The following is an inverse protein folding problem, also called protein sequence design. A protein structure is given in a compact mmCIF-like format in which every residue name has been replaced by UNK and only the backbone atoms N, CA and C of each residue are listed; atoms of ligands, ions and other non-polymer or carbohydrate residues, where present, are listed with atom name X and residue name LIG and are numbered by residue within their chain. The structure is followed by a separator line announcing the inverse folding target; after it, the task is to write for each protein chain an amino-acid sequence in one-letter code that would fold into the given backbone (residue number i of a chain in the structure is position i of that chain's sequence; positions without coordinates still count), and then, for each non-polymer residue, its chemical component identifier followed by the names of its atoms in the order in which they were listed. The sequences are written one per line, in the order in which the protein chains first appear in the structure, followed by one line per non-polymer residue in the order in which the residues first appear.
data_IF_860785662519
#
_entry.id   IF_860785662519
#
_cell.length_a   1.000
_cell.length_b   1.000
_cell.length_c   1.000
_cell.angle_alpha   90.00
_cell.angle_beta   90.00
_cell.angle_gamma   90.00
#
_symmetry.space_group_name_H-M   'P 1'
#
loop_
_entity.id
_entity.type
_entity.pdbx_description
1 polymer ?
#
# COMPACT_ATOMS: atom_id res chain seq x y z
N UNK A 1 4.06 -16.25 19.79
CA UNK A 1 4.36 -17.49 20.69
C UNK A 1 5.25 -18.06 20.27
N UNK A 2 6.29 -17.99 21.18
CA UNK A 2 7.93 -19.01 20.80
C UNK A 2 8.22 -20.24 21.00
N UNK A 3 7.92 -21.19 20.44
CA UNK A 3 7.59 -22.19 20.35
C UNK A 3 8.93 -22.36 20.54
N UNK A 4 9.77 -22.24 20.54
CA UNK A 4 11.54 -22.71 20.92
C UNK A 4 11.53 -23.07 22.31
N UNK A 5 10.38 -22.57 23.30
CA UNK A 5 10.50 -22.63 24.90
C UNK A 5 9.94 -24.03 25.11
N UNK A 6 9.02 -24.78 24.03
CA UNK A 6 8.18 -25.69 24.19
C UNK A 6 9.45 -27.27 24.32
N UNK A 7 10.46 -27.48 23.59
CA UNK A 7 11.64 -28.14 24.12
C UNK A 7 12.72 -28.24 24.83
N UNK A 8 12.95 -28.54 25.63
CA UNK A 8 14.39 -28.47 26.70
C UNK A 8 15.12 -28.44 25.82
N UNK A 9 15.98 -27.77 24.93
CA UNK A 9 17.14 -27.86 24.09
C UNK A 9 18.14 -27.78 25.01
N UNK A 10 18.64 -28.44 25.62
CA UNK A 10 20.10 -27.98 26.79
C UNK A 10 21.28 -27.88 25.83
N UNK A 11 21.44 -28.41 24.32
CA UNK A 11 22.77 -28.02 23.55
C UNK A 11 22.87 -27.21 23.15
N UNK A 12 24.34 -26.64 23.48
CA UNK A 12 24.59 -25.25 22.42
C UNK A 12 24.40 -25.47 21.13
N UNK A 13 24.66 -26.48 20.52
CA UNK A 13 24.53 -26.51 18.90
C UNK A 13 23.45 -26.71 18.49
N UNK A 14 22.56 -27.18 18.95
CA UNK A 14 20.95 -26.93 18.53
C UNK A 14 20.81 -25.46 18.33
N UNK A 15 21.11 -24.63 19.90
CA UNK A 15 21.00 -23.39 19.80
C UNK A 15 21.15 -22.01 18.71
N UNK A 16 22.79 -22.74 18.44
CA UNK A 16 23.28 -21.86 17.53
C UNK A 16 22.47 -22.23 16.06
N UNK A 17 21.77 -23.38 15.59
CA UNK A 17 20.90 -23.76 14.41
C UNK A 17 19.90 -22.75 14.60
N UNK A 18 19.07 -23.10 15.28
CA UNK A 18 17.57 -22.57 15.66
C UNK A 18 18.26 -20.89 15.46
N UNK A 19 18.68 -20.16 16.40
CA UNK A 19 19.35 -19.14 16.24
C UNK A 19 19.45 -18.43 14.42
N UNK A 20 20.18 -19.12 13.63
CA UNK A 20 20.53 -19.18 12.19
C UNK A 20 19.50 -19.92 11.68
N UNK A 21 18.50 -20.03 12.10
CA UNK A 21 17.71 -20.76 11.40
C UNK A 21 16.98 -19.59 10.27
N UNK A 22 16.87 -19.68 8.85
CA UNK A 22 15.80 -18.85 8.39
C UNK A 22 14.49 -18.23 8.57
N UNK A 23 13.99 -18.95 9.43
CA UNK A 23 12.63 -18.62 9.98
C UNK A 23 12.82 -16.99 10.99
N UNK A 24 13.81 -16.82 11.16
CA UNK A 24 13.92 -15.67 11.94
C UNK A 24 14.07 -14.55 11.03
N UNK A 25 14.70 -14.93 10.26
CA UNK A 25 15.25 -13.38 9.02
C UNK A 25 14.38 -13.51 8.25
N UNK A 26 13.67 -14.11 7.78
CA UNK A 26 12.12 -13.98 7.15
C UNK A 26 10.69 -12.86 7.41
N UNK A 27 11.28 -12.85 8.78
CA UNK A 27 9.87 -12.41 9.70
C UNK A 27 10.45 -10.63 9.91
N UNK A 28 12.11 -10.37 9.71
CA UNK A 28 12.52 -8.96 9.67
C UNK A 28 11.86 -8.32 8.47
N UNK A 29 12.41 -9.27 6.90
CA UNK A 29 11.91 -8.54 5.83
C UNK A 29 10.54 -8.89 5.49
N UNK A 30 9.47 -9.17 5.65
CA UNK A 30 8.33 -9.30 5.85
C UNK A 30 7.71 -8.03 6.10
N UNK A 31 8.00 -7.43 6.86
CA UNK A 31 7.70 -6.21 7.70
C UNK A 31 8.07 -4.94 6.75
N UNK A 32 9.54 -5.04 6.39
CA UNK A 32 9.52 -4.03 5.14
C UNK A 32 8.98 -3.70 3.60
N UNK A 33 8.38 -5.41 3.43
CA UNK A 33 7.79 -5.22 2.17
C UNK A 33 6.28 -4.68 2.44
N UNK A 34 5.33 -4.79 3.64
CA UNK A 34 4.03 -4.01 3.93
C UNK A 34 4.52 -2.58 3.92
N UNK A 35 5.00 -2.31 4.77
CA UNK A 35 5.61 -0.56 4.93
C UNK A 35 5.21 0.04 3.44
N UNK A 36 6.71 -0.81 2.60
CA UNK A 36 7.03 -0.52 1.39
C UNK A 36 5.84 -0.04 0.38
N UNK A 37 4.55 -1.50 0.69
CA UNK A 37 3.48 -1.13 -0.46
C UNK A 37 2.55 -0.23 0.39
N UNK A 38 2.61 0.10 1.68
CA UNK A 38 1.62 1.04 2.34
C UNK A 38 2.01 2.91 2.09
N UNK A 39 3.72 2.82 1.88
CA UNK A 39 4.29 3.79 1.73
C UNK A 39 3.97 4.37 -0.09
N UNK A 40 3.91 3.29 -0.99
CA UNK A 40 3.27 3.11 -2.61
C UNK A 40 2.51 3.84 -2.40
N UNK A 41 1.25 3.11 -1.56
CA UNK A 41 -0.18 3.59 -1.87
C UNK A 41 -0.96 5.01 -1.17
N UNK A 42 0.18 5.37 0.09
CA UNK A 42 0.08 6.71 -0.16
C UNK A 42 0.77 8.05 -0.91
N UNK A 43 1.49 7.24 -1.36
CA UNK A 43 1.70 8.06 -2.30
C UNK A 43 0.87 8.65 -3.65
N UNK A 44 0.42 7.26 -4.16
CA UNK A 44 -0.89 6.92 -4.81
C UNK A 44 -1.71 7.76 -4.45
N UNK A 45 -2.25 7.65 -3.12
CA UNK A 45 -3.14 8.79 -3.26
C UNK A 45 -2.60 10.26 -2.95
N UNK A 46 -1.50 11.03 -3.10
CA UNK A 46 -0.78 12.13 -3.16
C UNK A 46 -0.91 12.55 -4.63
N UNK A 47 -0.74 11.60 -5.47
CA UNK A 47 -0.68 11.79 -6.75
C UNK A 47 -2.05 11.64 -7.38
N UNK A 48 -3.08 11.01 -7.06
CA UNK A 48 -4.86 10.94 -7.27
C UNK A 48 -5.19 12.21 -6.84
N UNK A 49 -4.69 12.85 -5.84
CA UNK A 49 -5.42 14.32 -5.24
C UNK A 49 -4.67 15.07 -6.70
N UNK A 50 -3.22 15.23 -6.54
CA UNK A 50 -2.72 16.24 -7.74
C UNK A 50 -3.91 15.97 -8.71
N UNK A 51 -4.03 15.17 -9.45
CA UNK A 51 -4.59 14.80 -11.10
C UNK A 51 -5.95 15.30 -10.82
N UNK A 52 -6.50 15.19 -9.33
CA UNK A 52 -8.19 15.55 -9.36
C UNK A 52 -8.16 17.12 -9.57
N UNK A 53 -6.82 17.78 -8.46
CA UNK A 53 -6.70 19.04 -8.55
C UNK A 53 -6.41 19.62 -10.29
N UNK A 54 -5.95 19.21 -10.84
CA UNK A 54 -5.36 19.73 -12.63
C UNK A 54 -6.69 19.01 -13.23
N UNK A 55 -7.52 18.36 -13.02
CA UNK A 55 -9.22 18.64 -13.58
C UNK A 55 -9.68 19.17 -13.41
N UNK A 56 -9.95 19.73 -11.61
CA UNK A 56 -10.78 20.78 -11.02
C UNK A 56 -10.20 22.36 -11.64
N UNK A 57 -9.10 22.82 -11.85
CA UNK A 57 -8.86 23.85 -12.26
C UNK A 57 -8.92 23.96 -13.96
N UNK A 58 -8.95 22.50 -14.64
CA UNK A 58 -9.01 22.97 -16.04
C UNK A 58 -10.69 23.24 -16.04
N UNK A 59 -11.31 22.47 -15.15
CA UNK A 59 -13.25 22.28 -15.32
C UNK A 59 -13.40 24.01 -14.95
N UNK A 60 -12.90 24.63 -14.14
CA UNK A 60 -13.10 25.84 -13.41
C UNK A 60 -12.51 26.84 -14.99
N UNK A 61 -11.49 26.65 -15.25
CA UNK A 61 -11.07 27.39 -16.54
C UNK A 61 -12.37 27.30 -17.65
N UNK A 62 -12.64 26.49 -18.10
CA UNK A 62 -13.77 25.69 -18.91
C UNK A 62 -15.07 26.34 -18.37
N UNK A 63 -15.59 26.45 -17.32
CA UNK A 63 -17.03 27.11 -16.69
C UNK A 63 -16.53 28.32 -16.87
N UNK A 64 -15.33 28.99 -17.07
CA UNK A 64 -15.39 30.52 -16.62
C UNK A 64 -15.21 30.91 -18.51
N UNK A 65 -15.07 30.28 -19.51
CA UNK A 65 -15.17 30.30 -20.72
C UNK A 65 -14.09 30.89 -21.38
N UNK A 66 -12.74 30.90 -20.66
CA UNK A 66 -11.60 31.33 -20.84
C UNK A 66 -10.77 30.22 -21.51
N UNK A 67 -11.04 28.91 -21.51
CA UNK A 67 -10.61 28.12 -22.30
C UNK A 67 -11.69 26.90 -23.08
N UNK A 68 -10.95 26.83 -25.14
CA UNK A 68 -11.47 26.15 -25.35
C UNK A 68 -11.16 24.64 -25.40
N UNK A 69 -10.20 24.34 -25.00
CA UNK A 69 -9.47 23.51 -24.56
C UNK A 69 -10.26 22.00 -23.88
N UNK A 70 -11.52 21.51 -24.49
CA UNK A 70 -13.05 20.90 -24.08
C UNK A 70 -11.73 19.16 -24.12
N UNK A 71 -10.95 18.86 -24.86
CA UNK A 71 -10.26 17.86 -25.04
C UNK A 71 -8.59 17.69 -23.42
N UNK A 72 -8.41 18.57 -23.38
CA UNK A 72 -7.33 18.75 -21.96
C UNK A 72 -7.73 18.35 -20.53
N UNK A 73 -9.54 19.09 -20.56
CA UNK A 73 -10.20 18.62 -19.32
C UNK A 73 -10.62 17.12 -19.76
N UNK A 74 -10.84 16.77 -21.05
CA UNK A 74 -11.41 15.10 -20.95
C UNK A 74 -10.36 14.81 -20.41
N UNK A 75 -9.11 14.40 -20.95
CA UNK A 75 -7.69 13.82 -20.63
C UNK A 75 -7.48 13.90 -19.59
N UNK A 76 -7.84 15.21 -18.53
CA UNK A 76 -7.73 15.11 -17.27
C UNK A 76 -8.62 14.83 -16.10
N UNK A 77 -10.03 14.76 -16.69
CA UNK A 77 -11.26 13.79 -15.78
C UNK A 77 -10.62 12.25 -16.22
N UNK A 78 -10.40 11.96 -17.29
CA UNK A 78 -10.07 10.34 -17.15
C UNK A 78 -8.80 9.87 -16.63
N UNK A 79 -7.95 10.70 -16.24
CA UNK A 79 -6.97 10.93 -15.66
C UNK A 79 -7.14 10.28 -14.23
N UNK A 80 -8.13 11.62 -13.80
CA UNK A 80 -8.84 11.88 -12.31
C UNK A 80 -9.57 10.14 -12.08
N UNK A 81 -10.36 9.98 -12.92
CA UNK A 81 -11.13 9.09 -12.83
C UNK A 81 -10.53 7.67 -12.98
N UNK A 82 -9.26 7.30 -13.78
CA UNK A 82 -8.51 6.22 -13.20
C UNK A 82 -7.33 6.15 -12.30
N UNK A 83 -6.70 7.13 -11.93
CA UNK A 83 -6.42 7.56 -10.50
C UNK A 83 -6.82 6.75 -9.73
N UNK A 84 -8.30 7.54 -9.23
CA UNK A 84 -9.89 7.23 -8.36
C UNK A 84 -9.64 5.38 -8.16
N UNK A 85 -9.90 5.07 -9.47
CA UNK A 85 -10.29 3.89 -9.32
C UNK A 85 -9.17 2.75 -8.81
N UNK A 86 -8.06 3.23 -9.46
CA UNK A 86 -6.51 2.66 -8.62
C UNK A 86 -6.47 3.12 -7.14
N UNK A 87 -6.83 4.01 -6.61
CA UNK A 87 -7.00 4.14 -5.09
C UNK A 87 -7.67 3.57 -4.81
N UNK A 88 -9.21 3.08 -4.91
CA UNK A 88 -9.84 2.86 -5.05
C UNK A 88 -9.74 1.21 -4.34
N UNK A 89 -8.98 0.46 -5.56
CA UNK A 89 -8.61 -0.23 -5.15
C UNK A 89 -7.61 -1.03 -4.60
N UNK A 90 -6.75 -0.09 -4.32
CA UNK A 90 -5.38 -0.25 -3.76
C UNK A 90 -6.12 -0.37 -2.20
N UNK A 91 -6.88 0.70 -1.68
CA UNK A 91 -7.76 1.04 -0.28
C UNK A 91 -7.87 -0.34 0.15
N UNK A 92 -8.72 -1.20 -1.27
CA UNK A 92 -9.87 -2.22 -0.36
C UNK A 92 -8.72 -3.10 -0.23
N UNK A 93 -7.78 -3.58 -0.70
CA UNK A 93 -6.50 -4.62 -0.97
C UNK A 93 -5.90 -4.14 0.25
N UNK A 94 -5.43 -3.10 0.92
CA UNK A 94 -5.12 -3.08 2.40
C UNK A 94 -5.90 -2.84 3.47
N UNK A 95 -7.44 -3.17 3.42
CA UNK A 95 -8.16 -3.32 4.25
C UNK A 95 -8.68 -4.63 4.21
N UNK A 96 -8.35 -5.36 3.09
CA UNK A 96 -8.52 -6.92 3.27
C UNK A 96 -6.99 -7.55 3.89
N UNK A 97 -5.79 -7.37 3.24
CA UNK A 97 -4.97 -7.37 4.49
C UNK A 97 -5.27 -7.13 5.52
N UNK A 98 -5.30 -5.81 5.97
CA UNK A 98 -5.56 -5.94 7.51
C UNK A 98 -6.33 -6.49 8.21
N UNK A 99 -7.42 -7.28 7.56
CA UNK A 99 -8.58 -7.98 8.20
C UNK A 99 -7.80 -9.55 8.11
N UNK A 100 -7.20 -9.65 7.14
CA UNK A 100 -6.47 -11.15 7.28
C UNK A 100 -5.49 -11.54 8.57
N UNK A 101 -4.77 -10.34 8.94
CA UNK A 101 -3.77 -10.14 9.91
C UNK A 101 -4.34 -10.54 11.21
N UNK A 102 -5.62 -9.95 10.88
CA UNK A 102 -6.14 -9.61 12.60
C UNK A 102 -7.06 -10.90 12.71
N UNK A 103 -7.25 -11.95 11.20
CA UNK A 103 -8.32 -13.15 11.50
C UNK A 103 -6.93 -14.31 11.99
N UNK A 104 -5.33 -13.84 11.37
CA UNK A 104 -4.93 -14.95 12.04
C UNK A 104 -4.27 -14.94 13.17
N UNK A 105 -4.84 -13.99 14.80
CA UNK A 105 -4.29 -13.66 15.75
C UNK A 105 -5.29 -14.26 16.34
N UNK A 106 -6.85 -14.88 16.28
CA UNK A 106 -7.75 -15.28 17.06
C UNK A 106 -7.62 -16.64 16.94
#
# INVERSE_FOLDING_TARGET
MDISSLYNISSAAVRQTAENSQINKQTSEKTDTFDSIFQKAVENINTTNNYLSDMENEEIRWMLGETENTHELSIAMSKASAALQYTVAVRDKLLDAYKELMQIQI
#
